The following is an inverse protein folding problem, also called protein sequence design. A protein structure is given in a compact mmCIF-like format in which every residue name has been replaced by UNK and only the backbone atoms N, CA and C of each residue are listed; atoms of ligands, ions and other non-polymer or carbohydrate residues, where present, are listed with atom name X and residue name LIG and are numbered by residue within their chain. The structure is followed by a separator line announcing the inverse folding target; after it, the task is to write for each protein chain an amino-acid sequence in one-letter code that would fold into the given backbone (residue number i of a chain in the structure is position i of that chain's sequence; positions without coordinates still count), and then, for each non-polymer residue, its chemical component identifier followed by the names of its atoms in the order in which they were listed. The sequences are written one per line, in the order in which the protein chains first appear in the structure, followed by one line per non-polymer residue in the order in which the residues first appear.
data_IF_302659321713
#
_entry.id   IF_302659321713
#
_cell.length_a   1.000
_cell.length_b   1.000
_cell.length_c   1.000
_cell.angle_alpha   90.00
_cell.angle_beta   90.00
_cell.angle_gamma   90.00
#
_symmetry.space_group_name_H-M   'P 1'
#
loop_
_entity.id
_entity.type
_entity.pdbx_description
1 polymer ?
#
# COMPACT_ATOMS: atom_id res chain seq x y z
N UNK A 1 3.92 3.35 -13.62
CA UNK A 1 4.43 5.02 -14.41
C UNK A 1 5.95 4.96 -13.44
N UNK A 2 6.58 5.77 -14.70
CA UNK A 2 7.86 6.17 -13.57
C UNK A 2 7.87 7.68 -13.05
N UNK A 3 8.51 7.56 -11.62
CA UNK A 3 8.58 8.82 -10.72
C UNK A 3 8.93 9.73 -11.46
N UNK A 4 8.54 10.78 -12.43
CA UNK A 4 9.51 11.77 -13.29
C UNK A 4 9.03 12.83 -12.47
N UNK A 5 9.78 13.81 -12.33
CA UNK A 5 9.57 15.36 -11.38
C UNK A 5 8.76 15.82 -12.67
N UNK A 6 8.10 16.79 -12.30
CA UNK A 6 7.76 17.66 -12.75
C UNK A 6 8.39 18.41 -13.46
N UNK A 7 9.44 19.29 -13.52
CA UNK A 7 9.96 19.72 -14.09
C UNK A 7 10.40 19.01 -15.50
N UNK A 8 10.43 18.34 -16.21
CA UNK A 8 10.70 17.35 -16.63
C UNK A 8 10.13 17.65 -18.32
N UNK A 9 9.60 18.88 -18.02
CA UNK A 9 8.76 19.37 -19.33
C UNK A 9 9.27 20.27 -19.97
N UNK A 10 10.11 21.17 -18.92
CA UNK A 10 10.71 22.35 -19.08
C UNK A 10 12.61 21.21 -19.75
N UNK A 11 12.79 20.51 -19.49
CA UNK A 11 14.34 19.97 -19.85
C UNK A 11 14.56 19.83 -21.59
N UNK A 12 15.66 20.97 -21.72
CA UNK A 12 16.00 20.40 -23.07
C UNK A 12 16.15 18.95 -24.04
N UNK A 13 16.50 17.82 -22.99
CA UNK A 13 16.57 16.84 -23.78
C UNK A 13 15.10 16.21 -23.81
N UNK A 14 14.65 16.51 -22.68
CA UNK A 14 13.17 15.85 -22.70
C UNK A 14 12.48 16.72 -24.36
N UNK A 15 12.29 18.12 -24.28
CA UNK A 15 12.30 18.79 -25.86
C UNK A 15 12.39 18.23 -27.12
N UNK A 16 13.48 17.80 -26.88
CA UNK A 16 14.20 17.08 -28.13
C UNK A 16 13.63 15.80 -28.51
N UNK A 17 12.87 14.77 -27.82
CA UNK A 17 12.02 13.67 -28.26
C UNK A 17 11.10 13.63 -28.23
N UNK A 18 10.42 14.74 -27.46
CA UNK A 18 8.93 14.75 -27.13
C UNK A 18 7.91 15.53 -28.73
N UNK A 19 7.16 15.38 -29.04
CA UNK A 19 6.45 15.91 -30.27
C UNK A 19 4.95 16.64 -29.63
N UNK A 20 4.96 17.01 -28.23
CA UNK A 20 4.38 18.14 -27.74
C UNK A 20 4.61 19.28 -27.24
N UNK A 21 3.86 20.44 -27.65
CA UNK A 21 4.23 21.51 -27.86
C UNK A 21 5.08 21.97 -26.69
N UNK A 22 5.89 23.06 -26.17
CA UNK A 22 6.40 22.98 -25.30
C UNK A 22 5.34 24.09 -24.48
N UNK A 23 5.60 23.46 -22.61
CA UNK A 23 5.11 24.05 -22.08
C UNK A 23 6.11 24.36 -20.55
N UNK A 24 5.55 25.44 -19.87
CA UNK A 24 6.36 25.51 -18.57
C UNK A 24 5.61 25.15 -17.50
N UNK A 25 6.17 24.27 -16.12
CA UNK A 25 6.07 24.10 -15.13
C UNK A 25 4.71 24.35 -14.38
N UNK A 26 5.34 25.77 -14.69
CA UNK A 26 3.60 27.15 -14.24
C UNK A 26 2.71 26.68 -15.17
N UNK A 27 2.78 26.50 -16.20
CA UNK A 27 0.97 26.35 -17.33
C UNK A 27 0.85 24.99 -16.98
N UNK A 28 1.56 23.73 -16.36
CA UNK A 28 1.29 22.88 -16.62
C UNK A 28 0.43 22.33 -15.56
N UNK A 29 0.72 22.80 -14.09
CA UNK A 29 0.47 23.04 -12.92
C UNK A 29 -0.89 23.66 -13.31
N UNK A 30 -1.34 24.71 -13.95
CA UNK A 30 -2.66 25.47 -13.93
C UNK A 30 -3.47 24.67 -14.79
N UNK A 31 -2.88 23.96 -15.75
CA UNK A 31 -3.78 23.08 -16.26
C UNK A 31 -4.48 21.84 -15.89
N UNK A 32 -3.75 21.15 -15.23
CA UNK A 32 -3.78 20.29 -14.37
C UNK A 32 -5.01 20.65 -12.66
N UNK A 33 -4.64 21.46 -12.31
CA UNK A 33 -5.76 22.41 -11.53
C UNK A 33 -7.13 22.74 -12.37
N UNK A 34 -7.18 23.25 -13.62
CA UNK A 34 -8.27 23.94 -14.21
C UNK A 34 -8.74 21.87 -14.86
N UNK A 35 -8.14 20.91 -15.09
CA UNK A 35 -8.70 19.83 -15.54
C UNK A 35 -9.23 19.22 -14.31
N UNK A 36 -9.33 19.94 -13.06
CA UNK A 36 -9.80 18.89 -11.72
C UNK A 36 -11.14 19.60 -11.77
N UNK A 37 -11.76 20.64 -12.24
CA UNK A 37 -12.94 21.09 -11.65
C UNK A 37 -13.59 20.49 -13.42
N UNK A 38 -12.84 20.33 -14.52
CA UNK A 38 -13.91 19.18 -15.53
C UNK A 38 -13.96 17.50 -14.75
N UNK A 39 -13.11 17.57 -14.58
CA UNK A 39 -13.09 15.96 -13.87
C UNK A 39 -13.84 15.68 -12.85
N UNK A 40 -14.18 17.14 -12.04
CA UNK A 40 -15.31 16.90 -11.12
C UNK A 40 -16.85 16.64 -11.13
N UNK A 41 -16.62 17.70 -12.34
CA UNK A 41 -17.98 18.09 -13.32
C UNK A 41 -18.47 16.71 -13.99
N UNK A 42 -17.21 16.13 -14.13
CA UNK A 42 -17.87 15.05 -14.80
C UNK A 42 -18.25 13.89 -13.88
N UNK A 43 -17.29 13.64 -12.61
CA UNK A 43 -17.54 12.53 -11.67
C UNK A 43 -18.96 12.62 -11.56
N UNK A 44 -19.33 14.02 -10.82
CA UNK A 44 -20.68 14.44 -10.78
C UNK A 44 -21.95 14.23 -11.68
N UNK A 45 -21.50 14.37 -12.75
CA UNK A 45 -22.78 13.94 -13.96
C UNK A 45 -22.19 12.73 -13.62
N UNK A 46 -22.01 11.69 -13.09
CA UNK A 46 -21.81 10.48 -13.12
C UNK A 46 -22.42 9.57 -12.32
N UNK A 47 -22.23 10.09 -11.24
CA UNK A 47 -23.29 9.83 -9.52
C UNK A 47 -24.08 10.26 -9.38
N UNK A 48 -24.93 11.57 -10.54
CA UNK A 48 -26.07 11.99 -9.83
C UNK A 48 -27.09 11.31 -9.82
N UNK A 49 -28.00 11.01 -8.97
CA UNK A 49 -28.81 9.52 -8.75
C UNK A 49 -28.75 8.35 -8.39
N UNK A 50 -27.56 8.19 -8.93
CA UNK A 50 -26.54 6.69 -8.55
C UNK A 50 -26.32 6.24 -7.09
N UNK A 51 -26.65 4.88 -7.17
CA UNK A 51 -26.37 4.48 -6.01
C UNK A 51 -24.65 3.99 -5.68
N UNK A 52 -24.37 4.65 -4.64
CA UNK A 52 -22.80 4.47 -4.57
C UNK A 52 -22.73 3.89 -3.17
N UNK A 53 -21.22 2.81 -3.32
CA UNK A 53 -20.19 2.65 -1.82
C UNK A 53 -19.05 3.14 -2.01
N UNK A 54 -18.68 3.39 -0.88
CA UNK A 54 -17.85 4.01 -0.53
C UNK A 54 -16.17 3.11 0.18
N UNK A 55 -15.05 2.93 -1.10
CA UNK A 55 -14.02 2.32 -0.19
C UNK A 55 -13.28 3.33 0.04
N UNK A 56 -12.89 3.08 1.62
CA UNK A 56 -12.14 4.12 2.43
C UNK A 56 -10.52 3.35 2.57
N UNK A 57 -9.19 4.04 2.41
CA UNK A 57 -8.18 3.41 2.50
C UNK A 57 -7.63 4.58 3.38
N UNK A 58 -6.70 4.42 4.59
CA UNK A 58 -6.25 5.14 5.50
C UNK A 58 -4.83 4.50 5.71
N UNK A 59 -3.55 5.60 5.45
CA UNK A 59 -2.44 4.67 6.23
C UNK A 59 -1.39 5.98 6.51
N UNK A 60 -0.68 5.67 6.72
CA UNK A 60 0.86 6.70 7.20
C UNK A 60 2.06 6.17 6.68
N UNK A 61 2.49 7.84 5.94
CA UNK A 61 3.62 6.97 5.52
C UNK A 61 4.97 8.77 5.57
N UNK A 62 6.13 8.77 6.39
CA UNK A 62 6.81 9.42 6.40
C UNK A 62 6.24 10.46 7.35
N UNK A 63 5.15 9.96 8.48
CA UNK A 63 4.92 10.85 9.26
C UNK A 63 3.32 11.63 9.20
N UNK A 64 3.19 11.27 8.04
CA UNK A 64 1.54 12.11 6.86
C UNK A 64 0.81 11.25 6.87
N UNK A 65 -0.54 11.26 7.55
CA UNK A 65 -1.66 10.34 6.77
C UNK A 65 -2.29 10.84 6.22
N UNK A 66 -2.46 9.90 5.28
CA UNK A 66 -3.55 9.73 4.31
C UNK A 66 -4.66 9.10 4.54
N UNK A 67 -5.53 9.65 3.32
CA UNK A 67 -7.18 9.05 3.38
C UNK A 67 -7.23 9.09 1.88
N UNK A 68 -8.39 8.15 1.51
CA UNK A 68 -8.26 7.51 0.00
C UNK A 68 -9.75 7.28 -0.04
N UNK A 69 -10.69 8.32 -0.94
CA UNK A 69 -11.92 8.03 -0.60
C UNK A 69 -12.30 7.40 -2.03
N UNK A 70 -12.87 6.04 -2.52
CA UNK A 70 -12.84 5.29 -3.54
C UNK A 70 -14.42 5.28 -4.11
N UNK A 71 -15.16 5.70 -4.89
CA UNK A 71 -16.52 5.80 -5.07
C UNK A 71 -16.50 4.30 -6.00
N UNK A 72 -17.34 3.23 -5.67
CA UNK A 72 -17.85 2.33 -5.71
C UNK A 72 -19.12 2.06 -6.66
N UNK A 73 -18.85 1.68 -8.01
CA UNK A 73 -20.55 2.41 -8.80
C UNK A 73 -20.72 0.70 -10.03
N UNK A 74 -22.05 0.69 -10.02
CA UNK A 74 -21.86 -0.77 -11.04
C UNK A 74 -20.54 -0.23 -12.34
N UNK A 75 -20.35 0.79 -12.80
CA UNK A 75 -19.41 1.36 -13.63
C UNK A 75 -18.09 1.42 -13.50
N UNK A 76 -17.74 1.12 -12.21
CA UNK A 76 -16.49 0.41 -11.48
C UNK A 76 -16.07 1.55 -10.69
N UNK A 77 -14.81 1.65 -10.36
CA UNK A 77 -13.98 2.39 -9.04
C UNK A 77 -13.61 3.83 -9.71
N UNK A 78 -14.22 4.90 -8.94
CA UNK A 78 -13.99 6.28 -9.49
C UNK A 78 -12.85 6.40 -7.80
N UNK A 79 -11.69 7.62 -8.21
CA UNK A 79 -11.39 8.20 -7.41
C UNK A 79 -11.77 9.63 -6.36
N UNK A 80 -12.26 9.72 -5.93
CA UNK A 80 -12.99 10.80 -5.24
C UNK A 80 -11.93 11.53 -4.79
N UNK A 81 -11.08 11.42 -4.00
CA UNK A 81 -10.61 12.10 -2.54
C UNK A 81 -9.54 11.49 -2.50
N UNK A 82 -8.18 12.26 -2.47
CA UNK A 82 -6.98 11.91 -2.25
C UNK A 82 -6.51 13.04 -0.95
N UNK A 83 -6.59 12.88 -0.19
CA UNK A 83 -6.04 14.00 1.08
C UNK A 83 -5.18 13.33 2.36
N UNK A 84 -4.49 14.38 2.90
CA UNK A 84 -4.04 14.50 4.42
C UNK A 84 -5.15 15.05 5.05
N UNK A 85 -4.92 14.40 6.41
CA UNK A 85 -5.60 15.14 7.08
C UNK A 85 -5.08 16.58 7.86
N UNK A 86 -5.77 17.89 7.97
CA UNK A 86 -5.34 18.48 8.42
C UNK A 86 -4.42 18.84 9.78
N UNK A 87 -4.99 18.15 10.78
CA UNK A 87 -4.06 17.94 11.89
C UNK A 87 -3.57 16.35 11.56
N UNK A 88 -2.28 15.97 11.52
CA UNK A 88 -1.58 15.11 11.09
C UNK A 88 -2.12 13.79 12.07
N UNK A 89 -2.06 14.79 13.56
CA UNK A 89 -2.28 14.11 15.18
C UNK A 89 -3.65 13.50 14.77
N UNK A 90 -4.88 13.56 14.17
CA UNK A 90 -6.48 13.52 14.41
C UNK A 90 -6.57 12.81 13.53
N UNK A 91 -6.34 11.10 13.26
CA UNK A 91 -7.35 9.71 12.76
C UNK A 91 -8.35 9.71 13.21
N UNK A 92 -9.22 10.34 13.92
CA UNK A 92 -10.88 10.22 14.70
C UNK A 92 -11.45 9.77 13.79
N UNK A 93 -12.58 9.03 13.99
CA UNK A 93 -12.87 8.79 12.41
C UNK A 93 -14.01 10.34 12.46
N UNK A 94 -13.63 11.47 13.10
CA UNK A 94 -15.10 12.45 13.29
C UNK A 94 -13.66 13.15 12.10
N UNK A 95 -12.58 13.37 12.29
CA UNK A 95 -11.68 13.65 10.99
C UNK A 95 -11.98 13.05 9.64
N UNK A 96 -11.85 11.95 9.29
CA UNK A 96 -12.47 11.13 8.11
C UNK A 96 -13.99 11.50 7.75
N UNK A 97 -14.84 11.50 8.46
CA UNK A 97 -16.14 11.83 8.82
C UNK A 97 -16.15 13.06 7.50
N UNK A 98 -15.41 14.01 8.30
CA UNK A 98 -15.36 15.48 7.54
C UNK A 98 -14.82 15.33 5.82
N UNK A 99 -13.90 14.34 5.29
CA UNK A 99 -13.31 13.60 4.56
C UNK A 99 -14.44 13.42 3.48
N UNK A 100 -15.24 12.54 4.29
CA UNK A 100 -16.73 12.12 3.52
C UNK A 100 -17.68 13.19 2.89
N UNK A 101 -17.94 14.20 4.16
CA UNK A 101 -18.93 15.54 3.90
C UNK A 101 -18.07 16.05 2.74
N UNK A 102 -17.07 16.95 2.68
CA UNK A 102 -16.74 16.98 1.42
C UNK A 102 -16.59 16.32 0.04
N UNK A 103 -16.79 15.05 0.03
CA UNK A 103 -17.25 14.27 -0.95
C UNK A 103 -18.39 14.54 -1.37
N UNK A 104 -19.07 14.55 0.14
CA UNK A 104 -21.00 14.44 -0.44
C UNK A 104 -20.81 15.87 -1.40
N UNK A 105 -20.29 17.07 -0.74
CA UNK A 105 -20.43 18.27 -0.96
C UNK A 105 -19.93 18.81 -2.70
N UNK A 106 -18.46 18.49 -2.82
CA UNK A 106 -18.14 18.29 -4.39
C UNK A 106 -19.08 17.49 -4.89
N UNK A 107 -19.41 16.28 -4.78
CA UNK A 107 -19.79 15.93 -6.02
C UNK A 107 -21.42 15.57 -5.50
N UNK A 108 -22.13 16.31 -5.27
CA UNK A 108 -23.72 16.56 -4.65
C UNK A 108 -23.99 15.18 -4.65
N UNK A 109 -23.68 14.05 -3.80
CA UNK A 109 -23.96 12.90 -3.22
C UNK A 109 -25.02 13.11 -2.47
N UNK A 110 -26.46 12.69 -2.28
CA UNK A 110 -27.14 12.69 -1.16
C UNK A 110 -26.80 11.58 -0.44
N UNK A 111 -26.99 11.77 1.02
CA UNK A 111 -27.08 10.37 1.83
C UNK A 111 -27.65 9.16 1.92
N UNK A 112 -28.82 9.68 0.97
CA UNK A 112 -29.68 7.55 0.63
C UNK A 112 -29.13 7.41 -0.58
N UNK A 113 -28.02 7.72 -1.07
CA UNK A 113 -27.51 7.48 -2.33
C UNK A 113 -26.36 6.55 -2.26
N UNK A 114 -25.32 6.80 -0.69
CA UNK A 114 -24.37 5.67 -0.08
C UNK A 114 -25.32 4.67 0.66
N UNK A 115 -24.90 3.35 -0.12
CA UNK A 115 -25.43 2.37 0.50
C UNK A 115 -24.35 1.18 1.40
N UNK A 116 -23.08 1.61 1.10
CA UNK A 116 -22.21 0.74 1.96
C UNK A 116 -20.75 1.62 1.99
N UNK A 117 -20.02 1.03 3.40
CA UNK A 117 -18.58 1.09 3.18
C UNK A 117 -17.61 0.24 3.18
N UNK A 118 -16.45 0.28 1.72
CA UNK A 118 -15.34 -0.84 2.28
C UNK A 118 -14.09 -0.22 2.83
N UNK A 119 -13.97 -1.14 4.03
CA UNK A 119 -12.93 -0.57 4.99
C UNK A 119 -11.84 -1.64 5.44
N UNK A 120 -10.90 -1.56 5.93
CA UNK A 120 -10.48 -2.78 7.11
C UNK A 120 -10.88 -2.47 7.86
N UNK A 121 -10.90 -3.23 9.35
CA UNK A 121 -11.70 -3.35 10.25
C UNK A 121 -11.05 -3.21 11.78
N UNK A 122 -10.20 -1.61 11.41
CA UNK A 122 -9.94 -0.65 12.86
C UNK A 122 -10.72 -0.42 12.96
N UNK A 123 -10.98 -0.16 14.47
CA UNK A 123 -11.33 0.02 15.24
C UNK A 123 -12.45 1.66 14.95
N UNK A 124 -11.28 2.46 14.49
CA UNK A 124 -12.01 3.82 13.78
C UNK A 124 -12.82 3.55 12.10
N UNK A 125 -12.60 2.95 11.75
CA UNK A 125 -13.59 2.63 10.54
C UNK A 125 -15.18 2.06 10.82
N UNK A 126 -14.84 1.05 12.22
CA UNK A 126 -15.85 0.24 12.88
C UNK A 126 -17.11 1.68 13.47
N UNK A 127 -16.38 2.88 14.24
CA UNK A 127 -16.71 4.19 14.42
C UNK A 127 -17.22 4.78 13.64
N UNK A 128 -17.24 5.12 12.59
CA UNK A 128 -16.97 5.60 11.29
C UNK A 128 -18.87 4.98 10.93
N UNK A 129 -19.02 3.79 10.78
CA UNK A 129 -20.05 3.09 9.92
C UNK A 129 -21.42 3.46 11.35
N UNK A 130 -20.90 3.01 12.34
CA UNK A 130 -21.33 3.31 13.73
C UNK A 130 -22.53 5.31 13.73
N UNK A 131 -21.09 5.92 13.74
CA UNK A 131 -21.68 7.25 13.41
C UNK A 131 -22.60 7.94 12.32
N UNK A 132 -22.21 7.57 11.28
CA UNK A 132 -23.44 7.86 9.91
C UNK A 132 -24.06 6.34 9.97
N UNK A 133 -24.81 5.73 10.45
CA UNK A 133 -25.77 4.54 10.57
C UNK A 133 -25.48 3.90 8.93
N UNK A 134 -24.59 4.22 8.01
CA UNK A 134 -23.96 3.19 6.90
C UNK A 134 -23.30 1.82 7.29
N UNK A 135 -24.38 0.89 6.81
CA UNK A 135 -23.19 -0.88 6.89
C UNK A 135 -21.84 -0.83 6.58
N UNK A 136 -21.37 -1.42 6.90
CA UNK A 136 -19.75 -1.58 6.62
C UNK A 136 -19.07 -3.12 6.29
N UNK A 137 -18.31 -3.21 4.84
CA UNK A 137 -17.92 -4.60 4.37
C UNK A 137 -16.82 -4.78 4.94
N UNK A 138 -16.09 -5.39 5.68
CA UNK A 138 -14.74 -5.75 6.07
C UNK A 138 -13.71 -5.83 4.66
N UNK A 139 -12.39 -5.19 4.91
CA UNK A 139 -11.67 -5.77 3.22
C UNK A 139 -11.51 -6.92 3.62
N UNK A 140 -11.65 -8.01 2.73
CA UNK A 140 -11.48 -9.04 2.32
C UNK A 140 -9.66 -9.50 2.45
N UNK A 141 -8.85 -8.73 1.92
CA UNK A 141 -7.44 -8.39 1.91
C UNK A 141 -6.67 -8.08 3.37
N UNK A 142 -7.30 -7.63 4.28
CA UNK A 142 -7.10 -7.76 5.61
C UNK A 142 -7.64 -8.76 6.54
N UNK A 143 -8.94 -9.84 6.47
CA UNK A 143 -9.28 -10.76 6.65
C UNK A 143 -8.38 -11.05 6.55
N UNK A 144 -8.51 -11.97 5.01
CA UNK A 144 -6.87 -12.84 4.68
C UNK A 144 -6.13 -13.14 5.11
N UNK A 145 -5.17 -11.47 5.55
CA UNK A 145 -3.91 -11.41 6.11
C UNK A 145 -4.41 -11.75 7.84
N UNK A 146 -5.61 -11.45 8.03
CA UNK A 146 -5.66 -12.28 9.80
C UNK A 146 -5.72 -13.63 10.22
N UNK A 147 -6.11 -14.33 8.76
CA UNK A 147 -6.37 -15.41 8.53
C UNK A 147 -4.86 -16.66 8.25
N UNK A 148 -4.22 -15.85 7.45
CA UNK A 148 -2.76 -16.34 7.49
C UNK A 148 -1.92 -15.65 8.67
N UNK A 149 -2.00 -14.98 9.46
CA UNK A 149 -1.43 -14.52 10.78
C UNK A 149 -1.75 -15.53 11.83
N UNK A 150 -3.28 -16.03 11.73
CA UNK A 150 -4.01 -17.21 12.82
C UNK A 150 -3.13 -18.05 12.25
N UNK A 151 -3.06 -18.64 11.07
CA UNK A 151 -2.42 -20.14 10.53
C UNK A 151 -0.65 -19.96 10.91
N UNK A 152 0.17 -18.97 10.70
CA UNK A 152 1.59 -18.48 11.36
C UNK A 152 1.59 -18.69 12.53
N UNK A 153 1.04 -18.70 13.41
CA UNK A 153 1.25 -18.38 14.62
C UNK A 153 1.63 -19.31 15.39
N UNK A 154 1.51 -20.82 14.88
CA UNK A 154 2.21 -22.12 15.27
C UNK A 154 3.18 -22.48 15.00
N UNK A 155 3.73 -21.21 13.60
CA UNK A 155 5.58 -21.68 13.40
C UNK A 155 6.21 -19.92 13.66
N UNK A 156 5.82 -19.52 14.84
CA UNK A 156 6.39 -17.93 15.16
C UNK A 156 8.00 -18.21 15.08
N UNK A 157 7.93 -19.14 15.64
CA UNK A 157 9.60 -19.73 16.47
C UNK A 157 10.40 -19.73 15.62
N UNK A 158 10.13 -20.45 13.96
CA UNK A 158 10.59 -20.91 13.15
C UNK A 158 10.41 -19.46 12.39
N UNK A 159 9.91 -18.88 12.56
CA UNK A 159 9.68 -17.53 11.05
C UNK A 159 10.70 -16.12 12.35
N UNK A 160 10.60 -16.52 13.76
CA UNK A 160 11.51 -15.88 14.32
C UNK A 160 13.26 -15.85 14.12
N UNK A 161 13.97 -17.07 13.95
CA UNK A 161 15.08 -17.56 13.37
C UNK A 161 15.21 -17.06 12.24
N UNK A 162 14.02 -17.33 11.03
CA UNK A 162 14.24 -16.88 10.00
C UNK A 162 14.86 -15.10 9.93
N UNK A 163 13.39 -14.72 10.62
CA UNK A 163 14.00 -12.91 10.44
C UNK A 163 15.49 -12.76 11.30
N UNK A 164 15.66 -13.18 12.10
CA UNK A 164 17.06 -13.12 12.98
C UNK A 164 18.21 -13.18 11.74
N UNK A 165 18.16 -14.37 10.66
CA UNK A 165 18.96 -14.92 9.90
C UNK A 165 19.13 -13.84 8.88
N UNK A 166 17.79 -13.43 8.05
CA UNK A 166 17.51 -12.25 7.88
C UNK A 166 18.42 -11.01 7.98
N UNK A 167 18.48 -10.68 9.23
CA UNK A 167 18.82 -9.55 10.13
C UNK A 167 20.86 -9.99 10.35
N UNK A 168 20.92 -11.38 10.04
CA UNK A 168 22.67 -11.31 10.17
C UNK A 168 22.72 -11.00 8.19
N UNK A 169 22.29 -11.30 7.80
CA UNK A 169 22.78 -11.36 6.46
C UNK A 169 22.73 -9.92 5.56
N UNK A 170 21.92 -8.47 6.49
CA UNK A 170 21.75 -7.43 5.73
C UNK A 170 22.42 -6.50 6.93
N UNK A 171 24.12 -6.64 7.04
CA UNK A 171 24.70 -6.48 7.59
C UNK A 171 25.38 -5.64 6.54
N UNK A 172 26.13 -4.73 6.84
CA UNK A 172 26.50 -4.08 5.54
C UNK A 172 27.68 -5.01 4.76
N UNK A 173 28.73 -5.97 5.62
CA UNK A 173 29.66 -6.69 5.67
C UNK A 173 28.90 -7.97 4.55
N UNK A 174 27.89 -8.33 4.96
CA UNK A 174 27.20 -9.82 4.34
C UNK A 174 26.56 -9.06 2.88
N UNK A 175 25.88 -7.80 3.02
CA UNK A 175 25.50 -7.34 1.84
C UNK A 175 26.18 -7.08 0.77
N UNK A 176 27.82 -6.62 1.05
CA UNK A 176 28.41 -6.45 0.33
C UNK A 176 28.88 -7.79 -0.58
N UNK A 177 29.03 -8.78 0.69
CA UNK A 177 29.30 -10.48 -0.12
C UNK A 177 27.89 -10.92 -1.07
N UNK A 178 26.98 -10.87 -0.50
CA UNK A 178 26.12 -11.01 -1.44
C UNK A 178 25.46 -10.09 -2.87
N UNK A 179 26.12 -9.07 -3.06
CA UNK A 179 26.27 -8.29 -3.92
C UNK A 179 27.50 -9.07 -5.27
N UNK A 180 28.21 -9.34 -4.31
CA UNK A 180 29.50 -10.05 -5.02
C UNK A 180 29.30 -11.84 -5.94
N UNK A 181 28.28 -11.86 -5.81
CA UNK A 181 27.69 -13.12 -5.68
C UNK A 181 26.41 -12.92 -6.58
N UNK A 182 25.95 -11.81 -6.76
CA UNK A 182 24.78 -11.39 -7.78
C UNK A 182 23.52 -11.67 -6.83
N UNK A 183 23.48 -11.56 -5.42
CA UNK A 183 21.94 -12.61 -4.81
C UNK A 183 21.20 -11.25 -4.30
N UNK A 184 20.47 -11.36 -4.09
CA UNK A 184 19.18 -11.03 -3.59
C UNK A 184 19.07 -10.46 -2.22
N UNK A 185 19.01 -9.23 -2.27
CA UNK A 185 18.91 -8.52 -0.99
C UNK A 185 18.33 -9.16 0.53
N UNK A 186 18.50 -9.39 1.76
CA UNK A 186 17.63 -9.88 2.47
C UNK A 186 15.91 -8.59 2.73
N UNK A 187 15.44 -9.46 3.10
CA UNK A 187 13.72 -8.55 3.38
C UNK A 187 13.61 -9.10 4.55
N UNK A 188 12.81 -8.20 5.07
CA UNK A 188 11.69 -8.27 6.49
C UNK A 188 10.24 -8.64 6.67
N UNK A 189 10.19 -8.95 7.55
CA UNK A 189 8.57 -8.98 8.19
C UNK A 189 8.69 -7.93 8.46
N UNK A 190 7.17 -7.38 8.34
CA UNK A 190 6.67 -6.20 8.81
C UNK A 190 5.52 -6.51 9.35
N UNK A 191 5.01 -5.92 10.81
CA UNK A 191 3.63 -6.22 10.99
C UNK A 191 3.26 -5.72 10.42
N UNK A 192 2.94 -4.57 9.68
CA UNK A 192 1.93 -3.18 8.94
C UNK A 192 2.23 -4.10 6.80
N UNK A 193 3.06 -5.05 6.84
CA UNK A 193 2.76 -5.06 5.22
C UNK A 193 2.19 -6.69 4.89
N UNK A 194 0.90 -6.46 4.79
CA UNK A 194 -0.18 -7.94 4.44
C UNK A 194 0.83 -9.12 4.00
N UNK A 195 2.14 -8.60 3.43
CA UNK A 195 2.94 -10.16 2.51
C UNK A 195 4.60 -10.30 3.30
N UNK A 196 4.96 -9.40 3.54
CA UNK A 196 6.26 -9.33 4.04
C UNK A 196 6.96 -10.74 5.01
N UNK A 197 5.92 -11.41 5.64
CA UNK A 197 6.39 -12.66 5.71
C UNK A 197 6.54 -13.66 5.03
N UNK A 198 5.46 -13.65 3.80
CA UNK A 198 6.04 -14.34 3.07
C UNK A 198 7.09 -13.79 2.36
N UNK A 199 7.30 -13.05 1.61
CA UNK A 199 8.45 -12.24 1.32
C UNK A 199 9.42 -12.47 1.74
N UNK A 200 9.81 -12.48 3.37
CA UNK A 200 10.47 -13.22 4.33
C UNK A 200 11.44 -14.39 3.68
N UNK A 201 10.28 -15.43 3.71
CA UNK A 201 10.35 -16.57 3.94
C UNK A 201 10.84 -16.83 2.47
N UNK A 202 9.84 -16.51 1.20
CA UNK A 202 10.52 -16.90 0.28
C UNK A 202 11.96 -16.27 -0.28
N UNK A 203 12.67 -15.40 0.11
CA UNK A 203 13.78 -14.28 0.10
C UNK A 203 14.76 -15.54 1.04
N UNK A 204 14.51 -15.79 1.92
CA UNK A 204 15.38 -16.38 3.07
C UNK A 204 15.62 -18.00 1.98
N UNK A 205 14.53 -18.72 1.47
CA UNK A 205 14.91 -20.10 0.54
C UNK A 205 15.73 -19.84 -0.27
N UNK A 206 15.76 -18.43 -1.29
CA UNK A 206 16.30 -18.42 -2.51
C UNK A 206 17.64 -18.13 -2.21
N UNK A 207 17.61 -16.95 -1.55
CA UNK A 207 19.46 -16.78 -0.72
C UNK A 207 19.78 -18.32 -0.32
N UNK A 208 19.39 -19.37 0.54
CA UNK A 208 19.83 -20.10 1.14
C UNK A 208 20.13 -21.29 0.21
N UNK A 209 19.47 -21.42 -0.87
CA UNK A 209 19.38 -22.47 -1.80
C UNK A 209 20.31 -22.34 -2.59
N UNK A 210 21.28 -21.20 -2.55
CA UNK A 210 22.27 -20.59 -3.51
C UNK A 210 23.71 -20.13 -2.84
N UNK A 211 23.45 -20.14 -1.37
CA UNK A 211 24.66 -20.14 -0.36
C UNK A 211 24.48 -21.71 -0.68
N UNK A 212 23.81 -22.88 0.16
CA UNK A 212 24.19 -24.20 -0.23
C UNK A 212 24.90 -24.55 -1.57
N UNK A 213 25.02 -24.12 -2.61
CA UNK A 213 25.61 -24.29 -3.74
C UNK A 213 27.23 -23.51 -3.97
N UNK A 214 27.48 -22.44 -3.00
CA UNK A 214 28.80 -21.70 -3.27
C UNK A 214 29.55 -22.38 -1.42
N UNK A 215 30.22 -22.89 -1.49
CA UNK A 215 31.09 -24.45 -0.67
C UNK A 215 32.20 -22.63 0.27
N UNK A 216 32.09 -23.44 1.54
CA UNK A 216 33.52 -22.71 2.54
C UNK A 216 33.51 -21.57 3.29
N UNK A 217 32.83 -20.14 2.24
CA UNK A 217 32.75 -18.90 3.03
C UNK A 217 31.29 -18.65 3.68
N UNK A 218 30.26 -19.03 3.39
CA UNK A 218 29.17 -18.55 4.34
C UNK A 218 28.08 -19.98 4.73
N UNK A 219 29.09 -20.63 5.27
CA UNK A 219 29.14 -21.89 5.88
C UNK A 219 28.07 -21.82 7.30
N UNK A 220 28.89 -20.55 7.89
CA UNK A 220 28.43 -19.68 8.99
C UNK A 220 26.85 -19.68 9.04
N UNK A 221 26.52 -19.40 8.04
CA UNK A 221 25.04 -18.44 7.94
C UNK A 221 23.67 -19.49 7.74
N UNK A 222 24.27 -21.57 7.50
CA UNK A 222 23.36 -22.26 8.16
C UNK A 222 22.61 -22.98 8.98
N UNK A 223 21.52 -23.18 9.41
CA UNK A 223 21.41 -23.63 10.62
C UNK A 223 21.72 -24.88 10.98
N UNK A 224 22.06 -25.22 12.07
CA UNK A 224 22.61 -26.53 12.31
C UNK A 224 21.43 -27.38 12.13
N UNK A 225 21.96 -29.03 12.17
CA UNK A 225 20.88 -29.95 10.84
C UNK A 225 19.70 -30.17 11.92
N UNK A 226 19.61 -29.79 13.25
CA UNK A 226 18.33 -29.95 14.23
C UNK A 226 17.76 -29.19 14.00
N UNK A 227 17.93 -27.79 13.12
CA UNK A 227 16.71 -27.00 13.10
C UNK A 227 16.14 -26.74 11.84
N UNK A 228 16.71 -27.68 10.86
CA UNK A 228 16.39 -27.83 9.23
C UNK A 228 15.19 -27.90 9.27
N UNK A 229 14.32 -27.34 8.36
CA UNK A 229 13.03 -27.41 8.14
C UNK A 229 12.72 -29.44 7.90
N UNK A 230 11.78 -29.73 7.92
CA UNK A 230 11.93 -31.45 7.83
C UNK A 230 10.81 -30.72 6.45
N UNK A 231 11.92 -31.40 5.53
CA UNK A 231 10.96 -31.70 4.27
C UNK A 231 9.96 -33.15 4.47
N UNK A 232 8.83 -32.24 4.55
CA UNK A 232 7.66 -33.47 4.88
C UNK A 232 7.75 -34.26 3.46
N UNK A 233 8.45 -35.33 3.77
CA UNK A 233 8.47 -36.11 2.71
C UNK A 233 7.16 -37.24 2.95
N UNK A 234 5.76 -36.86 2.29
CA UNK A 234 4.74 -37.46 1.79
C UNK A 234 3.72 -36.50 1.27
#
# INVERSE_FOLDING_TARGET
MENRELGMCEKVKTRKFTRLSAVSVKTLKKTMFSLEVVVQASIKKKLSGKKVGFAIDAWTDGGTHFVAIIGITKLGKILLRFATLPNEADMSADAIIKVIDDVFDIYRIEAAQLCFFICDHASVNVAIARKTHVPMIGCSCHRFNLAMQALMCEHSDLLDKVQQQMVKLNTIKNRHHLREVDELMPVYRNATGWSSTFAMVDRYFRIYDKLNRLDDGLADFIPPPGERFAESSS
#
